data_IF_820902379526
#
_entry.id   IF_820902379526
#
_cell.length_a   1.000
_cell.length_b   1.000
_cell.length_c   1.000
_cell.angle_alpha   90.00
_cell.angle_beta   90.00
_cell.angle_gamma   90.00
#
_symmetry.space_group_name_H-M   'P 1'
#
loop_
_entity.id
_entity.type
_entity.pdbx_description
1 polymer ?
#
# COMPACT_ATOMS: atom_id res chain seq x y z
N UNK A 1 87.74 -70.07 -51.01
CA UNK A 1 85.95 -69.56 -51.02
C UNK A 1 85.93 -67.92 -50.65
N UNK A 2 85.56 -66.69 -51.59
CA UNK A 2 85.73 -66.10 -51.07
C UNK A 2 84.60 -65.26 -51.77
N UNK A 3 83.64 -64.16 -51.07
CA UNK A 3 82.90 -63.13 -51.30
C UNK A 3 83.35 -62.62 -52.28
N UNK A 4 82.10 -62.49 -53.64
CA UNK A 4 82.44 -61.50 -54.39
C UNK A 4 82.14 -59.83 -54.01
N UNK A 5 83.02 -59.12 -54.46
CA UNK A 5 83.07 -57.62 -53.75
C UNK A 5 81.67 -57.36 -54.00
N UNK A 6 81.34 -57.26 -55.44
CA UNK A 6 80.66 -56.72 -56.09
C UNK A 6 79.11 -57.05 -55.71
N UNK A 7 78.79 -58.60 -55.33
CA UNK A 7 77.72 -58.81 -54.59
C UNK A 7 77.24 -58.27 -53.20
N UNK A 8 78.40 -58.43 -52.23
CA UNK A 8 78.17 -57.50 -51.13
C UNK A 8 78.37 -56.25 -51.34
N UNK A 9 78.74 -55.51 -52.29
CA UNK A 9 78.39 -54.59 -52.35
C UNK A 9 77.09 -53.69 -52.63
N UNK A 10 76.16 -54.68 -53.14
CA UNK A 10 74.78 -54.68 -54.10
C UNK A 10 73.90 -54.67 -52.83
N UNK A 11 73.89 -55.81 -52.15
CA UNK A 11 73.36 -55.98 -50.54
C UNK A 11 73.62 -55.10 -49.91
N UNK A 12 74.53 -54.38 -49.39
CA UNK A 12 74.82 -53.23 -48.37
C UNK A 12 73.70 -51.98 -49.07
N UNK A 13 74.03 -52.05 -51.13
CA UNK A 13 72.99 -50.41 -51.27
C UNK A 13 71.96 -51.14 -50.93
N UNK A 14 71.08 -51.89 -51.66
CA UNK A 14 69.90 -52.43 -50.85
C UNK A 14 69.49 -52.41 -49.74
N UNK A 15 70.19 -52.73 -48.83
CA UNK A 15 70.57 -52.65 -47.02
C UNK A 15 69.94 -51.38 -46.61
N UNK A 16 71.01 -50.41 -47.20
CA UNK A 16 70.94 -49.17 -46.87
C UNK A 16 69.34 -48.49 -47.84
N UNK A 17 69.25 -48.77 -48.59
CA UNK A 17 68.24 -47.95 -49.09
C UNK A 17 66.40 -48.50 -47.97
N UNK A 18 66.50 -49.57 -47.93
CA UNK A 18 65.70 -50.21 -47.14
C UNK A 18 65.71 -49.63 -45.82
N UNK A 19 66.82 -49.51 -44.86
CA UNK A 19 67.03 -49.08 -44.06
C UNK A 19 66.80 -47.33 -44.05
N UNK A 20 67.35 -46.65 -44.77
CA UNK A 20 66.66 -45.34 -45.10
C UNK A 20 64.90 -45.03 -45.54
N UNK A 21 64.55 -46.08 -46.33
CA UNK A 21 62.82 -45.82 -45.96
C UNK A 21 62.05 -46.26 -44.79
N UNK A 22 63.18 -47.20 -44.05
CA UNK A 22 62.77 -47.74 -42.52
C UNK A 22 62.34 -46.48 -42.11
N UNK A 23 63.71 -45.88 -41.73
CA UNK A 23 63.62 -44.48 -40.90
C UNK A 23 62.68 -43.48 -41.69
N UNK A 24 62.68 -42.91 -42.61
CA UNK A 24 61.60 -42.45 -43.11
C UNK A 24 59.94 -42.79 -42.92
N UNK A 25 59.78 -43.42 -42.76
CA UNK A 25 58.23 -44.40 -42.08
C UNK A 25 58.48 -44.10 -40.59
N UNK A 26 59.46 -44.19 -39.59
CA UNK A 26 59.25 -44.38 -38.47
C UNK A 26 59.10 -42.72 -38.26
N UNK A 27 60.46 -41.96 -38.91
CA UNK A 27 59.90 -40.51 -38.48
C UNK A 27 58.50 -39.80 -38.85
N UNK A 28 57.73 -40.29 -40.06
CA UNK A 28 56.42 -40.24 -40.54
C UNK A 28 55.27 -40.40 -39.31
N UNK A 29 55.39 -41.85 -38.93
CA UNK A 29 54.84 -42.52 -37.46
C UNK A 29 55.27 -41.91 -36.45
N UNK A 30 55.98 -41.61 -36.18
CA UNK A 30 55.69 -40.55 -35.11
C UNK A 30 55.32 -39.06 -35.05
N UNK A 31 55.70 -38.52 -36.32
CA UNK A 31 55.14 -37.50 -36.70
C UNK A 31 53.09 -37.04 -36.32
N UNK A 32 52.67 -38.64 -37.11
CA UNK A 32 51.43 -38.70 -36.93
C UNK A 32 50.96 -39.01 -35.72
N UNK A 33 51.78 -39.74 -34.92
CA UNK A 33 51.51 -39.85 -33.52
C UNK A 33 50.95 -38.97 -32.82
N UNK A 34 52.17 -38.04 -32.45
CA UNK A 34 52.24 -37.12 -31.70
C UNK A 34 51.40 -35.88 -32.34
N UNK A 35 50.84 -35.68 -33.71
CA UNK A 35 49.94 -34.83 -34.51
C UNK A 35 48.23 -35.04 -33.58
N UNK A 36 48.08 -36.50 -33.75
CA UNK A 36 47.24 -37.38 -33.07
C UNK A 36 47.07 -37.20 -31.47
N UNK A 37 48.18 -37.32 -30.73
CA UNK A 37 48.08 -36.74 -29.17
C UNK A 37 48.26 -35.46 -28.76
N UNK A 38 48.35 -34.40 -29.91
CA UNK A 38 48.19 -33.05 -29.55
C UNK A 38 46.51 -32.88 -29.92
N UNK A 39 46.14 -33.63 -30.96
CA UNK A 39 44.67 -33.64 -30.90
C UNK A 39 43.62 -34.48 -29.71
N UNK A 40 44.30 -35.39 -29.31
CA UNK A 40 43.82 -35.98 -28.34
C UNK A 40 43.74 -34.99 -27.14
N UNK A 41 44.74 -34.33 -26.91
CA UNK A 41 44.60 -33.42 -26.01
C UNK A 41 44.16 -32.16 -26.06
N UNK A 42 44.06 -31.27 -27.17
CA UNK A 42 42.81 -30.70 -27.29
C UNK A 42 41.25 -31.00 -27.17
N UNK A 43 40.75 -31.80 -27.34
CA UNK A 43 39.56 -32.11 -27.16
C UNK A 43 39.42 -32.95 -25.80
N UNK A 44 39.88 -33.54 -24.95
CA UNK A 44 40.28 -33.41 -23.34
C UNK A 44 39.90 -32.12 -22.49
N UNK A 45 40.55 -30.84 -23.39
CA UNK A 45 40.58 -29.98 -22.83
C UNK A 45 39.16 -29.03 -23.25
N UNK A 46 38.45 -29.53 -24.53
CA UNK A 46 37.78 -28.97 -24.32
C UNK A 46 36.42 -29.71 -24.23
N UNK A 47 36.10 -30.73 -23.75
CA UNK A 47 35.16 -31.81 -22.81
C UNK A 47 35.25 -31.39 -21.14
N UNK A 48 36.55 -31.15 -20.72
CA UNK A 48 36.81 -30.70 -19.55
C UNK A 48 36.15 -29.13 -19.91
N UNK A 49 35.97 -28.02 -20.44
CA UNK A 49 35.52 -26.87 -20.28
C UNK A 49 34.08 -27.01 -20.66
N UNK A 50 33.66 -28.01 -21.39
CA UNK A 50 32.22 -28.44 -21.97
C UNK A 50 31.66 -28.73 -20.66
N UNK A 51 31.94 -29.55 -19.54
CA UNK A 51 31.17 -30.23 -18.27
C UNK A 51 31.41 -29.07 -17.12
N UNK A 52 32.72 -28.00 -17.45
CA UNK A 52 32.25 -26.98 -16.40
C UNK A 52 31.24 -26.16 -16.68
N UNK A 53 31.15 -25.68 -18.21
CA UNK A 53 29.74 -24.70 -18.52
C UNK A 53 28.59 -25.80 -18.19
N UNK A 54 28.33 -26.71 -18.74
CA UNK A 54 27.43 -27.71 -18.04
C UNK A 54 26.99 -27.55 -16.53
N UNK A 55 28.26 -28.01 -15.69
CA UNK A 55 27.61 -27.70 -14.32
C UNK A 55 27.42 -26.19 -13.31
N UNK A 56 28.03 -25.07 -14.52
CA UNK A 56 27.89 -23.44 -14.12
C UNK A 56 26.64 -24.16 -14.61
N UNK A 57 25.73 -23.91 -15.78
CA UNK A 57 24.27 -23.75 -16.05
C UNK A 57 23.17 -24.66 -15.47
N UNK A 58 23.78 -25.72 -14.83
CA UNK A 58 22.99 -26.31 -14.04
C UNK A 58 22.97 -25.73 -13.02
N UNK A 59 23.97 -25.22 -12.18
CA UNK A 59 24.44 -24.69 -11.27
C UNK A 59 23.27 -23.36 -10.87
N UNK A 60 23.71 -22.00 -11.96
CA UNK A 60 22.87 -21.05 -12.29
C UNK A 60 21.14 -21.27 -12.49
N UNK A 61 20.37 -22.56 -13.31
CA UNK A 61 19.05 -22.27 -13.46
C UNK A 61 18.85 -23.20 -11.85
N UNK A 62 19.28 -23.70 -10.95
CA UNK A 62 18.84 -24.15 -9.81
C UNK A 62 19.00 -22.80 -8.72
N UNK A 63 19.61 -21.84 -9.20
CA UNK A 63 19.77 -20.74 -8.58
C UNK A 63 18.71 -19.97 -8.89
N UNK A 64 18.88 -19.46 -9.80
CA UNK A 64 17.37 -18.72 -10.36
C UNK A 64 15.96 -19.42 -10.22
N UNK A 65 15.91 -20.57 -9.98
CA UNK A 65 14.58 -21.45 -9.89
C UNK A 65 14.68 -21.13 -7.95
N UNK A 66 15.43 -21.01 -7.24
CA UNK A 66 15.52 -20.99 -5.91
C UNK A 66 15.14 -19.23 -5.52
N UNK A 67 15.37 -18.96 -6.24
CA UNK A 67 15.05 -17.40 -6.09
C UNK A 67 13.86 -16.64 -7.05
N UNK A 68 13.58 -17.46 -7.50
CA UNK A 68 12.10 -17.17 -8.07
C UNK A 68 11.21 -17.53 -6.96
N UNK A 69 11.42 -18.49 -6.87
CA UNK A 69 10.62 -19.22 -5.80
C UNK A 69 10.41 -18.49 -4.09
N UNK A 70 11.52 -17.94 -3.57
CA UNK A 70 11.88 -16.73 -2.83
C UNK A 70 10.94 -15.41 -3.17
N UNK A 71 11.08 -15.12 -4.45
CA UNK A 71 10.50 -14.44 -4.61
C UNK A 71 8.72 -13.82 -4.85
N UNK A 72 8.77 -15.15 -5.28
CA UNK A 72 7.07 -15.28 -5.74
C UNK A 72 6.68 -15.86 -3.93
N UNK A 73 7.12 -16.44 -2.73
CA UNK A 73 7.00 -16.45 -1.82
C UNK A 73 6.53 -15.10 -0.75
N UNK A 74 7.76 -14.65 -0.88
CA UNK A 74 7.85 -12.76 -0.94
C UNK A 74 6.72 -12.06 -1.02
N UNK A 75 6.02 -12.20 -2.55
CA UNK A 75 5.21 -11.22 -3.09
C UNK A 75 3.99 -11.75 -2.24
N UNK A 76 3.72 -13.38 -2.35
CA UNK A 76 2.45 -13.85 -1.99
C UNK A 76 2.33 -13.51 -0.44
N UNK A 77 3.26 -13.33 0.41
CA UNK A 77 3.18 -13.30 1.95
C UNK A 77 2.84 -11.53 2.35
N UNK A 78 3.63 -10.86 1.16
CA UNK A 78 3.43 -9.06 1.15
C UNK A 78 1.95 -9.04 0.93
N UNK A 79 1.30 -9.54 -0.44
CA UNK A 79 -0.08 -9.84 -0.49
C UNK A 79 -0.84 -9.85 0.31
N UNK A 80 -0.55 -10.98 1.10
CA UNK A 80 -1.49 -11.45 2.20
C UNK A 80 -1.61 -10.22 3.42
N UNK A 81 -0.35 -9.73 3.89
CA UNK A 81 -0.16 -8.74 5.07
C UNK A 81 -1.28 -7.47 4.54
N UNK A 82 -1.04 -7.37 3.23
CA UNK A 82 -1.84 -6.20 2.56
C UNK A 82 -3.35 -6.64 2.58
N UNK A 83 -3.44 -7.22 2.12
CA UNK A 83 -4.69 -7.61 2.37
C UNK A 83 -5.65 -7.38 3.64
N UNK A 84 -5.23 -8.41 4.77
CA UNK A 84 -5.34 -8.46 6.02
C UNK A 84 -5.63 -6.85 6.14
N UNK A 85 -4.18 -5.93 6.01
CA UNK A 85 -4.46 -4.51 6.60
C UNK A 85 -5.83 -3.70 5.88
N UNK A 86 -6.10 -3.86 4.59
CA UNK A 86 -7.35 -3.68 4.18
C UNK A 86 -8.40 -4.34 4.87
N UNK A 87 -8.71 -5.39 5.08
CA UNK A 87 -9.80 -6.15 5.66
C UNK A 87 -9.86 -5.45 7.10
N UNK A 88 -8.46 -4.97 7.53
CA UNK A 88 -8.93 -4.78 8.98
C UNK A 88 -9.33 -3.15 8.97
N UNK A 89 -8.49 -2.28 8.32
CA UNK A 89 -9.34 -1.25 7.78
C UNK A 89 -10.66 -0.85 7.66
N UNK A 90 -11.12 -1.68 6.57
CA UNK A 90 -13.12 -1.35 6.03
C UNK A 90 -13.53 -2.32 7.22
N UNK A 91 -13.29 -3.10 8.44
CA UNK A 91 -14.07 -3.60 9.51
C UNK A 91 -14.34 -2.65 10.71
N UNK A 92 -12.88 -1.24 10.77
CA UNK A 92 -13.07 -0.11 11.50
C UNK A 92 -13.64 0.86 10.76
N UNK A 93 -13.93 1.11 9.68
CA UNK A 93 -14.94 1.69 9.02
C UNK A 93 -15.92 1.97 9.34
N UNK A 94 -16.67 0.35 9.06
CA UNK A 94 -17.92 -0.72 9.31
C UNK A 94 -18.40 -0.06 10.83
N UNK A 95 -17.42 -0.57 11.87
CA UNK A 95 -17.63 0.05 13.23
C UNK A 95 -18.03 1.20 13.57
N UNK A 96 -17.04 2.24 12.55
CA UNK A 96 -17.39 4.15 12.55
C UNK A 96 -18.59 4.43 12.25
N UNK A 97 -18.66 3.59 11.12
CA UNK A 97 -20.41 4.16 10.84
C UNK A 97 -21.09 3.26 11.52
N UNK A 98 -21.21 2.36 11.66
CA UNK A 98 -22.80 2.01 12.97
C UNK A 98 -22.52 2.51 14.00
N UNK A 99 -21.37 3.44 14.95
CA UNK A 99 -21.58 4.01 15.93
C UNK A 99 -22.02 5.39 15.21
N UNK A 100 -21.78 5.73 14.52
CA UNK A 100 -21.96 6.92 14.12
C UNK A 100 -23.85 7.16 13.76
N UNK A 101 -24.18 6.08 12.97
CA UNK A 101 -25.63 5.77 13.12
C UNK A 101 -26.57 5.69 14.19
N UNK A 102 -25.68 5.29 15.19
CA UNK A 102 -26.60 5.02 16.47
C UNK A 102 -26.69 6.51 17.24
N UNK A 103 -25.62 6.88 16.99
CA UNK A 103 -25.93 8.41 17.72
C UNK A 103 -26.42 9.34 17.31
N UNK A 104 -26.83 8.87 15.48
CA UNK A 104 -27.49 10.00 14.75
C UNK A 104 -28.90 9.66 15.31
N UNK A 105 -29.40 8.36 15.19
CA UNK A 105 -30.64 7.32 15.72
C UNK A 105 -31.14 8.33 17.25
N UNK A 106 -29.99 8.32 18.05
CA UNK A 106 -29.79 8.99 19.46
C UNK A 106 -30.46 10.40 19.23
N UNK A 107 -30.08 11.34 18.66
CA UNK A 107 -29.90 12.42 18.25
C UNK A 107 -31.57 12.79 17.82
N UNK A 108 -32.06 12.23 16.88
CA UNK A 108 -33.36 11.71 16.19
C UNK A 108 -34.18 11.57 17.78
N UNK A 109 -33.96 10.95 18.19
CA UNK A 109 -34.84 9.94 19.32
C UNK A 109 -35.11 11.15 20.31
N UNK A 110 -34.09 11.97 20.35
CA UNK A 110 -34.16 12.74 21.70
C UNK A 110 -35.27 14.75 21.04
N UNK A 111 -34.58 14.51 19.51
CA UNK A 111 -35.09 15.41 18.93
C UNK A 111 -36.65 15.66 18.95
N UNK A 112 -37.19 14.57 18.64
CA UNK A 112 -38.14 13.54 18.37
C UNK A 112 -39.50 14.10 19.99
N UNK A 113 -38.38 14.02 20.83
CA UNK A 113 -39.23 14.11 22.53
C UNK A 113 -38.90 15.70 22.28
N UNK A 114 -37.82 16.21 22.20
CA UNK A 114 -37.97 17.71 22.30
C UNK A 114 -39.03 18.68 21.64
N UNK A 115 -39.51 18.33 20.50
CA UNK A 115 -40.53 19.11 19.51
C UNK A 115 -41.74 18.59 20.39
N UNK A 116 -41.82 17.23 21.03
CA UNK A 116 -43.20 16.41 21.15
C UNK A 116 -43.59 17.49 22.34
N UNK A 117 -42.66 18.22 23.51
CA UNK A 117 -42.99 18.29 24.69
C UNK A 117 -43.10 20.08 24.40
N UNK A 118 -42.10 20.72 23.52
CA UNK A 118 -42.30 22.00 22.82
C UNK A 118 -44.15 22.13 22.61
N UNK A 119 -44.26 21.28 21.44
CA UNK A 119 -46.01 21.27 21.10
C UNK A 119 -47.06 20.96 22.07
N UNK A 120 -46.89 20.01 22.83
CA UNK A 120 -47.61 20.22 24.68
C UNK A 120 -47.85 21.32 24.97
N UNK A 121 -46.34 21.90 25.45
CA UNK A 121 -46.47 23.37 25.75
C UNK A 121 -47.45 24.46 25.55
N UNK A 122 -46.76 24.56 24.14
CA UNK A 122 -47.92 25.49 23.58
C UNK A 122 -49.59 25.10 23.18
N UNK A 123 -49.99 23.85 23.13
CA UNK A 123 -50.99 23.51 23.44
C UNK A 123 -51.67 23.74 24.96
N UNK A 124 -51.37 23.53 25.83
CA UNK A 124 -51.36 24.05 27.02
C UNK A 124 -51.37 25.57 27.58
N UNK A 125 -50.46 25.96 26.40
CA UNK A 125 -50.76 27.98 26.65
C UNK A 125 -52.09 28.23 25.85
N UNK A 126 -52.41 27.67 25.06
CA UNK A 126 -53.44 27.71 24.25
C UNK A 126 -54.65 27.37 25.14
N UNK A 127 -54.73 26.09 25.52
CA UNK A 127 -55.84 26.07 26.65
C UNK A 127 -56.11 26.77 28.07
N UNK A 128 -54.85 28.01 28.11
CA UNK A 128 -55.01 28.51 29.44
C UNK A 128 -55.90 29.52 29.18
N UNK A 129 -56.64 30.19 30.47
CA UNK A 129 -57.32 31.06 30.48
C UNK A 129 -56.93 32.46 30.11
N UNK A 130 -55.81 32.98 29.56
CA UNK A 130 -55.02 33.45 29.45
C UNK A 130 -55.18 34.08 28.00
N UNK A 131 -55.72 32.95 26.73
CA UNK A 131 -56.22 33.11 24.98
C UNK A 131 -57.76 33.31 25.29
N UNK A 132 -58.07 33.12 26.49
CA UNK A 132 -59.71 33.47 26.77
C UNK A 132 -59.74 35.33 26.44
N UNK A 133 -59.91 35.90 24.82
CA UNK A 133 -60.72 37.26 24.84
C UNK A 133 -61.72 37.56 25.54
N UNK A 134 -61.85 38.12 26.53
CA UNK A 134 -62.82 38.57 27.10
C UNK A 134 -63.32 39.70 26.36
N UNK A 135 -64.79 39.50 25.59
CA UNK A 135 -64.93 40.61 24.80
C UNK A 135 -65.68 41.73 25.55
N UNK A 136 -65.70 41.93 26.54
CA UNK A 136 -65.77 43.33 27.40
C UNK A 136 -64.76 44.58 26.91
N UNK A 137 -63.70 43.99 26.87
CA UNK A 137 -62.60 45.07 27.03
C UNK A 137 -62.52 46.47 25.12
N UNK A 138 -63.71 45.80 24.39
CA UNK A 138 -63.62 47.13 23.34
C UNK A 138 -65.09 47.83 23.65
N UNK A 139 -65.38 48.60 24.87
CA UNK A 139 -66.32 49.23 25.39
C UNK A 139 -65.47 50.42 25.10
N UNK A 140 -65.93 51.10 23.64
CA UNK A 140 -65.27 52.72 22.86
C UNK A 140 -65.60 53.79 24.39
N UNK A 141 -64.75 54.57 25.08
CA UNK A 141 -64.80 54.99 25.63
C UNK A 141 -64.47 57.06 25.08
N UNK A 142 -65.65 57.74 25.51
CA UNK A 142 -65.06 58.91 24.68
C UNK A 142 -63.86 59.58 25.00
N UNK A 143 -63.27 60.11 24.49
CA UNK A 143 -61.88 60.87 24.85
C UNK A 143 -62.11 61.80 25.57
N UNK A 144 -60.82 61.79 26.69
CA UNK A 144 -60.60 63.01 27.32
C UNK A 144 -59.91 64.02 27.50
N UNK A 145 -60.19 65.37 27.42
CA UNK A 145 -59.61 66.30 27.19
C UNK A 145 -58.07 66.13 27.90
N UNK A 146 -56.88 66.38 27.11
CA UNK A 146 -56.11 66.29 27.49
C UNK A 146 -55.26 67.88 28.04
N UNK A 147 -55.13 67.79 29.50
CA UNK A 147 -54.05 69.00 30.04
C UNK A 147 -52.80 68.50 29.97
N UNK A 148 -51.95 69.24 29.62
CA UNK A 148 -50.37 68.72 29.57
C UNK A 148 -49.95 69.76 30.75
N UNK A 149 -49.65 68.41 31.67
CA UNK A 149 -48.28 68.70 32.44
C UNK A 149 -47.16 67.84 32.12
N UNK A 150 -46.13 68.19 32.04
CA UNK A 150 -44.69 67.79 32.34
C UNK A 150 -44.50 66.36 32.86
N UNK A 151 -44.13 65.27 32.54
CA UNK A 151 -43.02 64.39 32.93
C UNK A 151 -42.49 63.35 32.26
N UNK A 152 -41.79 63.41 31.25
CA UNK A 152 -41.33 62.05 30.28
C UNK A 152 -40.48 61.61 31.63
N UNK A 153 -40.25 59.89 31.74
CA UNK A 153 -39.59 59.14 32.20
C UNK A 153 -40.29 58.07 31.64
N UNK A 154 -39.74 57.77 30.52
CA UNK A 154 -39.81 55.94 29.79
C UNK A 154 -38.95 55.10 30.62
N UNK A 155 -38.73 54.49 30.72
CA UNK A 155 -37.54 53.13 30.63
C UNK A 155 -38.07 52.13 30.55
N UNK A 156 -37.43 51.75 29.16
CA UNK A 156 -37.46 50.08 28.79
C UNK A 156 -37.25 49.26 29.95
N UNK A 157 -38.06 48.47 30.17
CA UNK A 157 -37.01 47.01 30.67
C UNK A 157 -38.02 46.01 29.87
N UNK A 158 -37.16 45.81 29.14
CA UNK A 158 -37.77 44.25 28.29
C UNK A 158 -37.18 43.37 29.17
N UNK A 159 -38.37 42.47 29.91
CA UNK A 159 -38.08 41.33 30.93
C UNK A 159 -37.96 39.90 29.69
N UNK A 160 -36.76 39.51 29.04
CA UNK A 160 -36.52 38.19 28.18
C UNK A 160 -36.70 37.45 29.60
N UNK A 161 -37.39 36.19 29.89
CA UNK A 161 -37.43 35.62 30.84
C UNK A 161 -37.73 33.95 29.97
N UNK A 162 -35.97 33.78 29.45
CA UNK A 162 -36.38 32.11 28.91
C UNK A 162 -36.36 31.47 30.10
N UNK A 163 -36.88 30.19 30.42
CA UNK A 163 -36.65 29.69 31.23
C UNK A 163 -35.24 28.92 31.52
N UNK A 164 -34.63 28.95 33.05
CA UNK A 164 -33.40 28.49 32.60
C UNK A 164 -33.27 26.87 32.84
N UNK A 165 -34.43 26.36 32.97
CA UNK A 165 -33.99 24.34 32.16
C UNK A 165 -33.25 24.23 31.05
N UNK A 166 -33.20 25.44 29.81
CA UNK A 166 -32.30 24.63 29.05
C UNK A 166 -30.85 25.13 29.26
N UNK A 167 -30.64 26.19 30.09
CA UNK A 167 -28.95 26.56 29.90
C UNK A 167 -28.15 24.88 31.11
N UNK A 168 -28.72 24.61 31.88
CA UNK A 168 -28.37 23.82 32.49
C UNK A 168 -28.37 22.06 31.92
N UNK A 169 -29.02 21.65 31.14
CA UNK A 169 -29.04 20.67 29.97
C UNK A 169 -27.98 21.16 28.79
N UNK A 170 -27.70 22.34 28.60
CA UNK A 170 -26.53 22.43 27.47
C UNK A 170 -25.05 22.60 28.20
N UNK A 171 -24.57 23.08 29.00
CA UNK A 171 -23.67 22.61 29.48
C UNK A 171 -22.81 21.30 29.89
N UNK A 172 -24.14 20.09 30.42
CA UNK A 172 -23.71 19.44 30.51
C UNK A 172 -23.07 18.29 29.20
N UNK A 173 -23.61 18.84 28.27
CA UNK A 173 -23.47 18.22 26.54
C UNK A 173 -22.40 18.68 25.93
N UNK A 174 -21.45 20.01 26.22
CA UNK A 174 -20.81 20.00 25.62
C UNK A 174 -19.33 19.66 25.18
N UNK A 175 -18.91 18.78 26.88
CA UNK A 175 -18.06 17.78 27.42
C UNK A 175 -18.38 16.15 26.54
N UNK A 176 -19.13 15.94 25.87
CA UNK A 176 -19.17 14.45 25.50
C UNK A 176 -19.08 14.90 23.46
N UNK A 177 -19.35 16.22 23.12
CA UNK A 177 -19.17 16.67 21.84
C UNK A 177 -17.34 17.22 21.63
N UNK A 178 -16.61 17.04 22.92
CA UNK A 178 -15.18 17.07 22.72
C UNK A 178 -14.07 16.04 22.21
N UNK A 179 -14.75 14.90 23.17
CA UNK A 179 -14.31 13.76 22.82
C UNK A 179 -13.94 13.04 21.54
N UNK A 180 -15.52 13.42 20.46
CA UNK A 180 -15.65 12.84 19.60
C UNK A 180 -14.80 13.59 18.36
N UNK A 181 -14.65 15.07 18.68
CA UNK A 181 -14.52 15.91 17.41
C UNK A 181 -12.65 15.77 17.87
N UNK A 182 -12.05 14.90 19.20
CA UNK A 182 -10.68 15.14 19.38
C UNK A 182 -10.40 13.73 18.49
N UNK A 183 -10.86 12.75 18.48
CA UNK A 183 -10.71 11.40 17.64
C UNK A 183 -10.97 11.84 16.44
N UNK A 184 -11.56 12.71 15.78
CA UNK A 184 -11.35 12.62 14.75
C UNK A 184 -10.39 13.72 13.82
N UNK A 185 -10.10 14.35 14.90
CA UNK A 185 -8.77 14.87 14.54
C UNK A 185 -6.89 14.32 14.88
N UNK A 186 -7.24 13.71 16.01
CA UNK A 186 -6.35 12.50 16.06
C UNK A 186 -6.07 11.70 14.53
N UNK A 187 -7.64 10.95 13.99
CA UNK A 187 -7.43 10.12 12.84
C UNK A 187 -6.83 10.87 11.86
N UNK A 188 -7.00 12.11 11.69
CA UNK A 188 -6.69 13.01 10.45
C UNK A 188 -5.16 13.35 10.21
N UNK A 189 -4.54 13.53 11.65
CA UNK A 189 -2.89 13.84 11.71
C UNK A 189 -1.93 12.30 11.34
N UNK A 190 -2.55 11.01 11.66
CA UNK A 190 -2.36 10.10 11.71
C UNK A 190 -1.95 9.37 10.07
N UNK A 191 -2.41 10.41 9.31
CA UNK A 191 -3.13 9.80 7.89
C UNK A 191 -1.94 10.94 7.29
N UNK A 192 -1.87 12.14 7.64
CA UNK A 192 -0.68 12.95 6.89
C UNK A 192 1.08 12.55 7.40
N UNK A 193 1.13 11.98 7.99
CA UNK A 193 2.45 11.05 8.39
C UNK A 193 2.97 10.26 7.77
N UNK A 194 1.97 9.44 7.63
CA UNK A 194 2.13 8.00 6.53
C UNK A 194 2.39 8.25 5.23
N UNK A 195 2.06 9.66 4.73
CA UNK A 195 2.24 9.85 2.92
C UNK A 195 3.51 9.96 2.70
N UNK A 196 4.28 10.34 3.22
CA UNK A 196 5.91 10.70 3.00
C UNK A 196 7.18 10.38 3.52
N UNK A 197 7.01 8.88 3.04
CA UNK A 197 8.15 8.39 3.08
C UNK A 197 8.51 6.96 2.29
N UNK A 198 7.92 7.17 0.85
CA UNK A 198 8.62 6.54 0.36
C UNK A 198 9.28 7.43 -1.14
N UNK A 199 10.41 8.01 -0.62
CA UNK A 199 11.44 8.62 -1.36
C UNK A 199 12.44 7.94 -1.01
N UNK A 200 12.85 6.85 -1.45
CA UNK A 200 14.18 6.41 -2.35
C UNK A 200 14.39 5.43 -2.91
N UNK A 201 14.91 5.52 -4.07
CA UNK A 201 15.63 4.51 -5.15
C UNK A 201 15.24 3.66 -5.81
N UNK A 202 14.47 4.42 -7.17
CA UNK A 202 14.44 3.39 -8.30
C UNK A 202 14.87 4.31 -9.49
N UNK A 203 15.27 4.82 -10.48
CA UNK A 203 16.09 5.57 -11.23
C UNK A 203 15.61 4.44 -12.41
N UNK A 204 14.25 4.86 -13.19
CA UNK A 204 13.89 4.28 -14.83
C UNK A 204 15.05 4.43 -15.49
N UNK A 205 16.05 3.47 -15.67
CA UNK A 205 16.42 3.37 -17.10
C UNK A 205 15.85 3.23 -18.42
N UNK A 206 15.31 4.22 -19.00
CA UNK A 206 14.63 4.01 -20.37
C UNK A 206 15.82 4.28 -21.31
N UNK A 207 15.43 2.78 -21.85
CA UNK A 207 16.18 1.85 -23.23
C UNK A 207 15.55 3.11 -23.98
N UNK A 208 16.34 3.54 -24.73
CA UNK A 208 16.09 4.51 -26.22
C UNK A 208 16.32 2.83 -27.24
N UNK A 209 15.34 2.15 -27.91
CA UNK A 209 15.89 1.60 -28.80
C UNK A 209 16.23 2.08 -30.20
N UNK A 210 17.68 2.24 -30.44
CA UNK A 210 17.91 2.17 -31.79
C UNK A 210 19.11 1.83 -32.26
#
# INVERSE_FOLDING_TARGET
>A
IGYDKKDVELFLKDLSGDYEALLVENENLKHKLKDLSEGLSYYKSIEKTLQKALILAEKTAQDTRATAIREADSIESEAKVKAQFIMEDARKQIEFMEHKTLNLMQQYDLFKIRFENLLHSQIELLNSESFAIDTDDFRYREPVKIAVTAEASCTEETMENEPAILKELAEQYDEELTDVNQIKFDFLEEKEDKSYQTEDGFEFFTMKDE
#
